data_IF_400425639981
#
_entry.id   IF_400425639981
#
_cell.length_a   1.000
_cell.length_b   1.000
_cell.length_c   1.000
_cell.angle_alpha   90.00
_cell.angle_beta   90.00
_cell.angle_gamma   90.00
#
_symmetry.space_group_name_H-M   'P 1'
#
loop_
_entity.id
_entity.type
_entity.pdbx_description
1 polymer ?
#
# COMPACT_ATOMS: atom_id res chain seq x y z
N UNK A 1 19.10 -33.53 -16.80
CA UNK A 1 19.84 -32.92 -16.32
C UNK A 1 20.27 -32.43 -15.22
N UNK A 2 21.29 -32.68 -14.20
CA UNK A 2 20.99 -32.73 -12.58
C UNK A 2 21.61 -31.36 -12.62
N UNK A 3 20.43 -30.42 -11.95
CA UNK A 3 20.32 -29.08 -12.06
C UNK A 3 21.23 -28.85 -10.60
N UNK A 4 22.35 -28.30 -10.67
CA UNK A 4 22.89 -27.29 -9.60
C UNK A 4 22.69 -26.76 -8.88
N UNK A 5 22.15 -26.61 -7.21
CA UNK A 5 21.92 -25.22 -6.46
C UNK A 5 23.00 -24.38 -6.43
N UNK A 6 22.43 -23.50 -6.68
CA UNK A 6 22.76 -22.04 -6.87
C UNK A 6 22.67 -21.10 -5.90
N UNK A 7 23.12 -20.00 -5.67
CA UNK A 7 21.93 -18.64 -4.80
C UNK A 7 22.14 -17.53 -5.53
N UNK A 8 21.03 -16.51 -5.93
CA UNK A 8 20.76 -15.47 -5.91
C UNK A 8 20.92 -14.81 -4.60
N UNK A 9 22.00 -13.90 -4.95
CA UNK A 9 22.11 -12.58 -3.92
C UNK A 9 21.90 -11.24 -4.71
N UNK A 10 21.43 -10.47 -4.24
CA UNK A 10 20.66 -8.82 -4.42
C UNK A 10 21.44 -7.87 -3.43
N UNK A 11 22.15 -6.89 -4.10
CA UNK A 11 22.55 -5.79 -3.56
C UNK A 11 21.28 -5.37 -2.22
N UNK A 12 21.73 -4.82 -1.35
CA UNK A 12 20.89 -4.30 -0.29
C UNK A 12 20.04 -5.26 0.33
N UNK A 13 19.72 -6.34 -0.03
CA UNK A 13 19.50 -7.42 0.92
C UNK A 13 20.77 -8.65 1.87
N UNK A 14 20.03 -8.61 3.23
CA UNK A 14 20.86 -9.79 3.61
C UNK A 14 20.93 -10.80 3.91
N UNK A 15 19.23 -11.64 3.20
CA UNK A 15 19.36 -12.78 3.14
C UNK A 15 19.48 -12.91 1.24
N UNK A 16 19.57 -14.18 1.03
CA UNK A 16 19.83 -14.30 -0.42
C UNK A 16 18.40 -15.63 -0.94
N UNK A 17 18.63 -16.00 -2.04
CA UNK A 17 17.65 -16.77 -2.31
C UNK A 17 17.95 -18.54 -3.16
N UNK A 18 17.62 -19.13 -2.95
CA UNK A 18 17.68 -20.75 -3.36
C UNK A 18 17.76 -21.14 -4.56
N UNK A 19 18.33 -21.15 -6.02
CA UNK A 19 17.95 -21.33 -7.04
C UNK A 19 18.47 -22.61 -7.21
N UNK A 20 17.36 -23.74 -7.61
CA UNK A 20 17.99 -24.96 -8.41
C UNK A 20 16.97 -25.20 -9.79
N UNK A 21 17.15 -24.06 -10.91
CA UNK A 21 16.71 -23.68 -12.23
C UNK A 21 17.57 -23.77 -13.64
N UNK A 22 17.03 -24.10 -14.46
CA UNK A 22 17.73 -23.71 -15.76
C UNK A 22 18.19 -22.57 -16.17
N UNK A 23 19.16 -23.02 -17.68
CA UNK A 23 20.09 -21.79 -18.02
C UNK A 23 18.60 -20.91 -17.99
N UNK A 24 17.81 -21.09 -19.00
CA UNK A 24 16.65 -19.89 -19.28
C UNK A 24 16.08 -18.80 -18.17
N UNK A 25 15.82 -19.75 -16.84
CA UNK A 25 15.34 -18.81 -15.88
C UNK A 25 16.96 -17.50 -15.35
N UNK A 26 18.43 -18.15 -15.66
CA UNK A 26 19.47 -17.63 -15.18
C UNK A 26 19.55 -16.42 -16.44
N UNK A 27 19.11 -16.73 -17.64
CA UNK A 27 19.23 -15.28 -18.71
C UNK A 27 18.28 -14.61 -18.76
N UNK A 28 17.04 -15.16 -17.73
CA UNK A 28 16.26 -13.79 -17.48
C UNK A 28 16.63 -12.84 -16.73
N UNK A 29 17.61 -12.94 -15.58
CA UNK A 29 17.57 -12.45 -14.44
C UNK A 29 17.98 -10.68 -14.85
N UNK A 30 19.41 -10.67 -15.72
CA UNK A 30 19.84 -9.48 -16.19
C UNK A 30 19.13 -8.49 -16.88
N UNK A 31 17.48 -9.08 -17.50
CA UNK A 31 16.61 -8.53 -18.01
C UNK A 31 15.96 -7.63 -17.14
N UNK A 32 15.56 -8.15 -15.71
CA UNK A 32 14.70 -7.92 -15.20
C UNK A 32 15.21 -6.95 -13.94
N UNK A 33 16.57 -8.13 -13.95
CA UNK A 33 17.21 -6.63 -12.56
C UNK A 33 18.34 -6.06 -13.05
N UNK A 34 17.66 -4.99 -13.74
CA UNK A 34 18.67 -4.03 -15.10
C UNK A 34 19.58 -3.41 -14.45
N UNK A 35 18.95 -2.90 -13.24
CA UNK A 35 19.33 -1.73 -12.45
C UNK A 35 19.69 -2.22 -10.88
N UNK A 36 19.12 -3.16 -10.53
CA UNK A 36 19.97 -3.89 -9.44
C UNK A 36 20.91 -4.80 -9.26
N UNK A 37 21.83 -4.41 -8.62
CA UNK A 37 23.12 -5.46 -8.53
C UNK A 37 22.31 -6.42 -8.01
N UNK A 38 23.23 -7.68 -8.63
CA UNK A 38 23.09 -9.09 -8.34
C UNK A 38 23.92 -9.85 -8.29
N UNK A 39 24.49 -10.70 -8.06
CA UNK A 39 25.57 -12.06 -8.05
C UNK A 39 24.88 -13.27 -7.92
N UNK A 40 25.63 -14.51 -8.52
CA UNK A 40 25.46 -15.98 -8.52
C UNK A 40 26.86 -16.70 -8.19
N UNK A 41 25.98 -16.94 -6.85
CA UNK A 41 27.47 -17.48 -6.14
C UNK A 41 26.17 -19.30 -5.68
N UNK A 42 27.60 -20.07 -5.91
CA UNK A 42 27.92 -21.61 -5.48
C UNK A 42 27.22 -21.91 -4.52
N UNK A 43 27.60 -21.23 -3.04
CA UNK A 43 26.94 -21.61 -2.10
C UNK A 43 26.85 -20.06 -1.56
N UNK A 44 25.77 -20.15 -0.66
CA UNK A 44 25.41 -19.35 0.04
C UNK A 44 26.14 -18.98 2.26
N UNK A 45 26.72 -17.66 2.18
CA UNK A 45 26.95 -17.54 3.35
C UNK A 45 26.18 -16.33 4.31
N UNK A 46 24.61 -16.50 3.70
CA UNK A 46 23.23 -15.38 4.75
C UNK A 46 22.39 -16.57 4.28
N UNK A 47 21.42 -15.86 5.28
CA UNK A 47 20.26 -16.62 5.43
C UNK A 47 19.48 -16.84 3.65
N UNK A 48 18.38 -17.62 4.00
CA UNK A 48 17.25 -18.11 2.73
C UNK A 48 16.13 -17.71 2.52
N UNK A 49 15.80 -16.62 2.45
CA UNK A 49 14.11 -16.00 2.61
C UNK A 49 13.39 -16.82 1.55
N UNK A 50 13.96 -17.47 0.24
CA UNK A 50 12.69 -17.31 -1.12
C UNK A 50 14.02 -19.07 -1.29
N UNK A 51 13.12 -19.94 -2.35
CA UNK A 51 13.91 -20.93 -3.01
C UNK A 51 12.91 -21.11 -4.47
N UNK A 52 13.23 -21.08 -5.06
CA UNK A 52 13.22 -21.23 -6.30
C UNK A 52 13.32 -22.61 -7.27
N UNK A 53 12.63 -23.90 -7.02
CA UNK A 53 13.26 -24.74 -7.86
C UNK A 53 11.72 -25.19 -8.87
N UNK A 54 12.96 -25.75 -10.12
CA UNK A 54 12.23 -26.32 -10.97
C UNK A 54 12.45 -27.74 -10.81
N UNK A 55 11.05 -28.63 -11.15
CA UNK A 55 10.98 -29.43 -10.83
C UNK A 55 10.67 -30.73 -12.44
N UNK A 56 10.53 -32.07 -12.17
CA UNK A 56 10.62 -33.65 -12.94
C UNK A 56 9.52 -32.81 -13.31
N UNK A 57 8.47 -32.51 -13.47
CA UNK A 57 7.25 -32.08 -13.79
C UNK A 57 7.54 -30.90 -14.53
N UNK A 58 8.73 -30.02 -15.09
CA UNK A 58 8.84 -28.97 -15.41
C UNK A 58 8.47 -27.33 -15.54
N UNK A 59 7.72 -27.22 -13.87
CA UNK A 59 7.29 -26.63 -13.11
C UNK A 59 8.46 -25.81 -12.52
N UNK A 60 8.15 -24.62 -12.30
CA UNK A 60 9.04 -23.92 -11.32
C UNK A 60 7.82 -23.66 -9.80
N UNK A 61 8.57 -23.73 -8.63
CA UNK A 61 7.97 -23.78 -7.56
C UNK A 61 8.60 -22.63 -6.84
N UNK A 62 8.11 -21.33 -6.54
CA UNK A 62 8.43 -20.71 -5.44
C UNK A 62 8.12 -20.84 -3.77
N UNK A 63 9.00 -20.66 -3.13
CA UNK A 63 8.85 -21.44 -1.86
C UNK A 63 8.96 -20.64 -0.61
N UNK A 64 8.71 -19.94 0.35
CA UNK A 64 8.83 -18.90 1.27
C UNK A 64 8.13 -19.07 2.48
N UNK A 65 8.70 -18.88 3.68
CA UNK A 65 7.94 -19.21 4.97
C UNK A 65 6.40 -18.51 4.88
N UNK A 66 6.50 -17.15 4.00
CA UNK A 66 5.45 -16.09 3.97
C UNK A 66 4.60 -16.36 2.96
N UNK A 67 4.71 -17.35 2.45
CA UNK A 67 3.62 -17.97 1.40
C UNK A 67 3.19 -19.27 1.62
N UNK A 68 1.37 -18.43 1.74
CA UNK A 68 0.71 -19.57 2.65
C UNK A 68 0.67 -20.71 1.35
N UNK A 69 0.25 -20.11 0.36
CA UNK A 69 -0.14 -20.87 -1.05
C UNK A 69 0.94 -21.58 -1.79
N UNK A 70 1.75 -23.05 -2.57
CA UNK A 70 2.54 -23.18 -2.76
C UNK A 70 2.04 -22.54 -4.43
N UNK A 71 2.62 -21.99 -5.44
CA UNK A 71 2.06 -21.82 -6.46
C UNK A 71 3.20 -22.31 -7.49
N UNK A 72 2.72 -22.78 -8.78
CA UNK A 72 3.68 -23.06 -9.93
C UNK A 72 3.63 -22.96 -10.99
N UNK A 73 4.67 -21.99 -11.83
CA UNK A 73 4.47 -21.46 -13.06
C UNK A 73 5.38 -22.99 -14.11
N UNK A 74 4.57 -22.00 -15.43
CA UNK A 74 5.42 -23.06 -16.34
C UNK A 74 6.53 -21.88 -17.24
N UNK A 75 6.56 -21.11 -16.88
CA UNK A 75 7.28 -19.87 -17.36
C UNK A 75 8.54 -19.17 -16.45
N UNK A 76 9.44 -19.46 -16.62
CA UNK A 76 10.23 -18.34 -15.86
C UNK A 76 10.34 -16.79 -15.41
N UNK A 77 9.57 -16.29 -16.51
CA UNK A 77 9.58 -14.86 -15.93
C UNK A 77 8.30 -14.59 -15.41
N UNK A 78 7.38 -15.69 -15.13
CA UNK A 78 6.29 -16.04 -14.39
C UNK A 78 6.85 -16.33 -12.49
N UNK A 79 7.58 -16.85 -12.77
CA UNK A 79 8.08 -16.75 -11.01
C UNK A 79 9.00 -15.88 -10.28
N UNK A 80 9.99 -15.59 -11.83
CA UNK A 80 10.32 -14.35 -11.39
C UNK A 80 9.64 -13.09 -11.53
N UNK A 81 8.65 -12.71 -11.52
CA UNK A 81 7.32 -11.55 -11.44
C UNK A 81 6.92 -11.81 -10.35
N UNK A 82 6.86 -13.57 -9.66
CA UNK A 82 6.64 -13.58 -8.40
C UNK A 82 7.43 -13.54 -7.30
N UNK A 83 8.86 -13.77 -7.36
CA UNK A 83 9.40 -13.57 -6.99
C UNK A 83 9.79 -12.07 -6.74
N UNK A 84 9.69 -10.85 -7.85
CA UNK A 84 9.82 -9.59 -7.13
C UNK A 84 8.74 -9.15 -6.11
N UNK A 85 7.72 -10.18 -6.10
CA UNK A 85 6.63 -9.20 -5.24
C UNK A 85 7.14 -9.76 -3.69
N UNK A 86 7.70 -11.23 -3.93
CA UNK A 86 8.76 -11.31 -2.61
C UNK A 86 9.95 -10.92 -1.99
N UNK A 87 10.67 -10.35 -3.25
CA UNK A 87 11.52 -9.13 -2.78
C UNK A 87 11.17 -7.83 -2.17
N UNK A 88 9.92 -7.11 -2.52
CA UNK A 88 9.42 -6.49 -2.08
C UNK A 88 9.38 -6.49 -0.75
N UNK A 89 8.59 -7.61 -0.49
CA UNK A 89 8.42 -8.10 1.30
C UNK A 89 9.68 -8.34 2.05
N UNK A 90 10.24 -9.08 1.46
CA UNK A 90 12.14 -8.51 2.12
C UNK A 90 12.61 -7.89 2.55
N UNK A 91 12.62 -6.59 1.92
CA UNK A 91 12.81 -5.43 1.66
C UNK A 91 12.37 -5.03 3.08
N UNK A 92 10.84 -4.86 3.19
CA UNK A 92 10.52 -4.44 4.09
C UNK A 92 10.49 -5.18 5.51
N UNK A 93 10.51 -6.33 5.69
CA UNK A 93 11.38 -7.50 6.61
C UNK A 93 12.25 -6.81 7.35
N UNK A 94 13.38 -6.76 6.42
CA UNK A 94 14.84 -6.42 6.69
C UNK A 94 14.66 -4.77 7.09
N UNK A 95 13.91 -4.39 6.41
CA UNK A 95 13.78 -2.73 7.07
C UNK A 95 12.32 -1.96 7.27
N UNK A 96 11.83 -2.19 8.51
CA UNK A 96 10.60 -1.97 8.94
C UNK A 96 10.26 -0.35 8.97
N UNK A 97 11.36 0.32 8.86
CA UNK A 97 11.45 2.05 8.59
C UNK A 97 10.39 2.39 7.57
N UNK A 98 10.64 1.57 6.68
CA UNK A 98 10.19 1.81 4.76
C UNK A 98 9.03 1.75 5.00
N UNK A 99 8.08 2.61 4.31
CA UNK A 99 6.63 2.46 4.07
C UNK A 99 7.03 1.94 2.55
N UNK A 100 5.72 1.18 1.99
CA UNK A 100 5.91 0.60 0.21
C UNK A 100 4.61 1.01 -0.48
N UNK A 101 4.53 1.66 -0.86
CA UNK A 101 3.53 1.85 -1.94
C UNK A 101 3.25 1.40 -3.16
N UNK A 102 1.99 0.53 -3.86
CA UNK A 102 2.23 -0.26 -5.23
C UNK A 102 1.77 0.20 -5.81
N UNK A 103 2.40 0.55 -6.80
CA UNK A 103 2.56 2.15 -7.90
C UNK A 103 4.03 1.89 -8.65
N UNK A 104 3.73 2.85 -9.42
CA UNK A 104 4.78 3.51 -10.33
C UNK A 104 5.09 4.54 -9.76
N UNK A 105 6.28 4.81 -10.38
CA UNK A 105 7.03 6.70 -9.81
C UNK A 105 7.45 6.99 -11.15
N UNK A 106 7.54 8.21 -11.90
CA UNK A 106 8.33 8.63 -12.68
C UNK A 106 9.48 10.32 -12.04
N UNK A 107 10.43 10.43 -12.36
CA UNK A 107 10.90 12.13 -12.02
C UNK A 107 10.49 12.77 -13.03
N UNK A 108 9.62 14.05 -12.54
CA UNK A 108 9.47 15.20 -13.31
C UNK A 108 10.21 16.20 -12.17
N UNK A 109 11.20 16.59 -12.92
CA UNK A 109 11.77 18.10 -12.62
C UNK A 109 12.02 18.36 -11.29
N UNK A 110 13.30 17.05 -11.07
CA UNK A 110 13.82 16.90 -10.13
C UNK A 110 13.03 15.96 -8.52
N UNK A 111 11.76 15.64 -8.78
CA UNK A 111 11.02 14.79 -7.68
C UNK A 111 9.99 13.91 -8.63
N UNK A 112 9.65 13.30 -7.41
CA UNK A 112 8.70 11.57 -7.94
C UNK A 112 7.24 12.27 -8.26
N UNK A 113 6.46 12.23 -9.48
CA UNK A 113 5.55 11.72 -9.12
C UNK A 113 4.93 10.30 -9.27
N UNK A 114 4.06 9.47 -8.12
CA UNK A 114 3.45 8.74 -7.75
C UNK A 114 2.45 8.12 -8.45
N UNK A 115 2.19 7.08 -9.18
CA UNK A 115 0.95 6.81 -9.71
C UNK A 115 0.82 5.35 -8.54
N UNK A 116 -0.30 5.37 -7.83
CA UNK A 116 -0.97 4.56 -7.08
C UNK A 116 -1.95 3.77 -7.92
N UNK A 117 -1.44 1.95 -7.89
CA UNK A 117 -2.30 1.75 -9.08
C UNK A 117 -3.44 0.96 -8.39
N UNK A 118 -4.99 1.36 -9.32
CA UNK A 118 -5.84 0.34 -8.76
C UNK A 118 -6.04 -0.52 -9.52
N UNK A 119 -6.19 -1.73 -9.42
CA UNK A 119 -5.96 -2.80 -10.68
C UNK A 119 -7.03 -2.61 -11.76
N UNK A 120 -6.15 -2.88 -13.43
CA UNK A 120 -6.32 -2.25 -14.53
C UNK A 120 -6.96 -0.78 -15.14
N UNK A 121 -5.83 -0.17 -14.23
CA UNK A 121 -5.42 1.29 -14.43
C UNK A 121 -4.47 1.87 -15.41
N UNK A 122 -4.25 1.05 -16.67
CA UNK A 122 -3.09 1.17 -17.29
C UNK A 122 -1.83 1.34 -16.77
N UNK A 123 -1.33 1.17 -15.55
CA UNK A 123 0.33 1.66 -15.23
C UNK A 123 1.32 1.27 -15.74
N UNK A 124 1.45 -0.19 -15.85
CA UNK A 124 2.29 -0.65 -16.70
C UNK A 124 2.74 -0.18 -18.08
N UNK A 125 1.76 0.50 -18.66
CA UNK A 125 1.48 0.81 -20.15
C UNK A 125 2.32 2.43 -20.20
N UNK A 126 1.33 2.73 -19.13
CA UNK A 126 1.80 4.67 -18.62
C UNK A 126 3.37 4.52 -18.56
N UNK A 127 4.04 3.69 -17.83
CA UNK A 127 5.09 3.64 -17.41
C UNK A 127 6.46 3.20 -18.33
N UNK A 128 5.69 2.36 -19.06
CA UNK A 128 6.92 2.40 -20.42
C UNK A 128 6.46 3.29 -21.08
N UNK A 129 5.51 4.53 -21.64
CA UNK A 129 5.54 5.18 -22.42
C UNK A 129 5.78 6.56 -21.90
N UNK A 130 6.15 7.09 -20.34
CA UNK A 130 7.17 8.03 -19.95
C UNK A 130 8.18 7.58 -20.27
N UNK A 131 8.86 6.27 -20.04
CA UNK A 131 10.23 6.10 -20.85
C UNK A 131 10.10 6.49 -21.95
N UNK A 132 9.41 6.01 -22.76
CA UNK A 132 9.43 6.52 -24.24
C UNK A 132 9.43 7.88 -24.13
N UNK A 133 8.91 8.57 -23.82
CA UNK A 133 8.99 9.84 -23.59
C UNK A 133 9.90 10.63 -22.79
N UNK A 134 11.29 9.77 -22.50
CA UNK A 134 12.41 10.51 -21.63
C UNK A 134 11.95 11.02 -20.24
N UNK A 135 10.98 10.12 -19.44
CA UNK A 135 10.66 10.77 -18.42
C UNK A 135 11.83 9.67 -17.70
N UNK A 136 12.42 9.69 -16.50
CA UNK A 136 13.23 8.72 -15.47
C UNK A 136 12.14 7.92 -14.87
N UNK A 137 12.86 6.57 -15.34
CA UNK A 137 11.68 5.72 -14.27
C UNK A 137 12.24 5.42 -12.94
N UNK A 138 11.73 5.76 -11.48
CA UNK A 138 12.05 4.77 -10.47
C UNK A 138 11.35 3.40 -10.47
N UNK A 139 10.38 3.11 -10.53
CA UNK A 139 9.78 1.70 -10.80
C UNK A 139 8.16 1.65 -11.41
N UNK A 140 8.43 0.51 -12.03
CA UNK A 140 6.61 -0.10 -12.57
C UNK A 140 5.75 -0.24 -11.06
N UNK A 141 5.97 -0.79 -10.39
CA UNK A 141 5.40 -2.10 -9.22
C UNK A 141 5.64 -1.44 -7.78
N UNK A 142 6.12 -0.84 -7.35
CA UNK A 142 6.38 -1.02 -6.01
C UNK A 142 6.94 -0.12 -5.70
N UNK A 143 6.71 0.92 -4.39
CA UNK A 143 8.09 2.34 -4.25
C UNK A 143 8.24 2.11 -3.26
N UNK A 144 9.42 1.20 -2.37
CA UNK A 144 9.70 2.08 -0.88
C UNK A 144 9.94 3.30 -0.55
N UNK A 145 9.37 4.00 0.43
CA UNK A 145 9.14 5.02 0.91
C UNK A 145 10.07 5.32 2.19
N UNK A 146 11.08 6.26 2.75
CA UNK A 146 11.59 6.53 3.34
C UNK A 146 11.35 8.40 3.75
N UNK A 147 11.73 8.75 5.67
CA UNK A 147 11.97 9.60 5.60
C UNK A 147 13.25 10.07 6.08
N UNK A 148 14.52 10.55 5.75
CA UNK A 148 15.49 10.92 5.63
C UNK A 148 15.34 12.32 7.20
N UNK A 149 16.70 12.68 7.40
CA UNK A 149 17.33 13.05 8.37
C UNK A 149 16.60 15.02 8.43
N UNK A 150 16.57 15.60 7.22
CA UNK A 150 15.95 16.88 6.47
C UNK A 150 14.61 16.45 7.28
N UNK A 151 13.74 15.72 7.12
CA UNK A 151 12.31 14.79 7.50
C UNK A 151 11.38 15.19 6.13
N UNK A 152 12.22 15.35 4.67
CA UNK A 152 11.72 15.00 3.50
C UNK A 152 11.20 13.51 3.44
N UNK A 153 10.46 13.52 2.58
CA UNK A 153 10.34 12.56 2.21
C UNK A 153 10.41 11.91 0.93
N UNK A 154 11.02 10.56 0.81
CA UNK A 154 11.59 10.07 -0.59
C UNK A 154 11.61 9.23 -0.60
N UNK A 155 11.10 8.83 -2.18
CA UNK A 155 10.92 7.32 -2.93
C UNK A 155 12.07 6.85 -3.64
N UNK A 156 12.21 5.39 -3.41
CA UNK A 156 13.69 4.46 -3.57
C UNK A 156 13.24 3.79 -4.46
N UNK A 157 14.61 3.85 -5.52
CA UNK A 157 13.81 2.99 -6.79
C UNK A 157 14.25 1.52 -6.45
N UNK A 158 13.81 0.77 -6.92
CA UNK A 158 13.46 -0.85 -6.69
C UNK A 158 14.79 -1.16 -7.64
N UNK A 159 15.37 -0.46 -9.11
CA UNK A 159 15.71 -1.28 -10.28
C UNK A 159 15.37 -2.25 -10.73
N UNK A 160 13.76 -2.34 -10.83
CA UNK A 160 13.68 -3.72 -11.56
C UNK A 160 12.78 -2.89 -13.01
N UNK A 161 12.88 -3.76 -13.54
CA UNK A 161 12.34 -3.07 -15.43
C UNK A 161 10.79 -3.09 -15.21
N UNK A 162 10.64 -2.61 -16.09
CA UNK A 162 9.70 -1.87 -16.47
C UNK A 162 8.77 -3.35 -16.93
N UNK A 163 7.42 -3.61 -16.84
CA UNK A 163 7.18 -5.04 -17.27
C UNK A 163 5.17 -4.64 -17.36
N UNK A 164 5.52 -5.25 -18.73
CA UNK A 164 4.03 -4.62 -19.73
C UNK A 164 3.33 -5.92 -19.78
N UNK A 165 1.98 -5.78 -20.00
CA UNK A 165 1.54 -7.07 -20.07
C UNK A 165 0.52 -7.56 -21.70
N UNK A 166 0.91 -8.55 -21.83
CA UNK A 166 0.38 -8.76 -23.23
C UNK A 166 -1.06 -9.46 -23.42
N UNK A 167 -2.03 -9.24 -24.42
CA UNK A 167 -1.77 -8.31 -25.67
C UNK A 167 -1.22 -6.60 -25.35
N UNK A 168 -0.37 -6.19 -26.10
CA UNK A 168 -0.43 -4.19 -25.41
C UNK A 168 -1.34 -4.15 -26.41
N UNK A 169 -2.03 -3.40 -25.42
CA UNK A 169 -3.32 -2.04 -25.92
C UNK A 169 -2.95 -1.22 -27.12
N UNK A 170 -3.76 -0.96 -27.80
CA UNK A 170 -3.44 -0.06 -29.03
C UNK A 170 -3.41 1.31 -28.67
N UNK A 171 -3.94 1.64 -27.42
CA UNK A 171 -3.31 2.96 -26.56
C UNK A 171 -2.12 3.34 -25.92
N UNK A 172 -1.18 2.17 -25.84
CA UNK A 172 0.03 2.50 -25.58
C UNK A 172 0.88 3.37 -26.40
N UNK A 173 0.84 4.01 -27.67
CA UNK A 173 1.13 4.65 -28.70
C UNK A 173 2.16 4.18 -29.64
N UNK A 174 2.37 5.14 -30.75
CA UNK A 174 3.72 4.48 -31.43
C UNK A 174 4.82 4.91 -30.98
N UNK A 175 5.33 5.93 -30.06
CA UNK A 175 6.67 6.32 -29.31
C UNK A 175 7.04 5.63 -28.54
N UNK A 176 5.80 4.41 -28.16
CA UNK A 176 6.43 3.43 -27.36
C UNK A 176 6.78 2.51 -27.51
N UNK A 177 6.16 2.35 -28.55
CA UNK A 177 6.00 0.82 -29.67
C UNK A 177 7.56 0.87 -30.75
N UNK A 178 7.83 2.16 -30.94
CA UNK A 178 9.29 2.44 -31.36
C UNK A 178 10.36 2.06 -30.72
N UNK A 179 10.25 2.45 -28.96
CA UNK A 179 11.33 2.80 -28.09
C UNK A 179 11.41 1.42 -27.65
N UNK A 180 10.41 0.50 -27.54
CA UNK A 180 10.94 -0.81 -27.33
C UNK A 180 11.47 -1.77 -28.30
N UNK A 181 10.98 -1.14 -29.65
CA UNK A 181 11.66 -1.57 -30.72
C UNK A 181 13.37 -1.42 -30.68
N UNK A 182 13.52 -0.64 -29.97
CA UNK A 182 15.32 -0.28 -29.56
C UNK A 182 15.88 -0.44 -28.60
N UNK A 183 15.07 -1.26 -27.90
CA UNK A 183 15.55 -1.96 -26.50
C UNK A 183 15.71 -3.43 -26.44
N UNK A 184 16.49 -3.88 -25.73
CA UNK A 184 16.22 -5.39 -25.43
C UNK A 184 14.95 -5.95 -24.97
N UNK A 185 14.62 -7.12 -25.29
CA UNK A 185 13.35 -7.40 -24.80
C UNK A 185 13.25 -8.76 -24.42
N UNK A 186 12.56 -8.88 -23.16
CA UNK A 186 12.17 -10.42 -22.90
C UNK A 186 11.18 -10.77 -22.40
N UNK A 187 10.39 -11.33 -23.35
CA UNK A 187 8.55 -11.60 -23.47
C UNK A 187 8.34 -12.72 -23.60
N UNK A 188 6.67 -13.32 -22.54
CA UNK A 188 6.32 -14.83 -23.06
C UNK A 188 4.97 -14.29 -23.40
N UNK A 189 4.16 -15.39 -23.16
CA UNK A 189 3.10 -14.70 -23.39
C UNK A 189 1.97 -13.97 -22.75
N UNK A 190 2.51 -13.62 -21.39
CA UNK A 190 1.87 -12.79 -20.28
C UNK A 190 2.28 -11.72 -20.56
N UNK A 191 3.62 -11.58 -20.57
CA UNK A 191 4.26 -10.41 -20.12
C UNK A 191 5.53 -10.07 -21.50
N UNK A 192 5.99 -8.48 -21.34
CA UNK A 192 7.27 -8.40 -22.03
C UNK A 192 8.12 -7.22 -20.71
N UNK A 193 9.22 -7.75 -20.60
CA UNK A 193 9.80 -6.87 -19.46
C UNK A 193 10.83 -5.89 -20.82
N UNK A 194 11.02 -4.60 -20.52
CA UNK A 194 11.67 -3.62 -21.34
C UNK A 194 12.79 -3.78 -20.14
N UNK A 195 14.17 -3.78 -21.22
CA UNK A 195 15.54 -3.12 -20.30
C UNK A 195 15.36 -1.93 -20.81
N UNK A 196 15.93 -1.02 -19.84
CA UNK A 196 15.77 0.56 -20.42
C UNK A 196 17.29 0.63 -19.90
N UNK A 197 17.85 1.44 -20.64
CA UNK A 197 19.16 2.45 -20.39
C UNK A 197 19.56 2.96 -19.37
N UNK A 198 20.57 2.97 -18.47
CA UNK A 198 20.71 3.66 -17.60
C UNK A 198 20.02 5.08 -17.10
N UNK A 199 20.18 6.23 -18.25
CA UNK A 199 19.31 7.38 -18.36
C UNK A 199 17.78 7.38 -18.09
N UNK A 200 17.15 5.64 -18.59
CA UNK A 200 15.70 5.96 -18.66
C UNK A 200 15.16 5.46 -17.10
N UNK A 201 15.88 4.64 -16.20
CA UNK A 201 15.24 4.07 -14.99
C UNK A 201 16.50 4.46 -14.12
N UNK A 202 16.05 4.48 -12.61
CA UNK A 202 16.97 4.84 -11.78
C UNK A 202 17.32 3.58 -11.33
N UNK A 203 18.61 3.30 -10.68
CA UNK A 203 19.30 2.15 -10.06
C UNK A 203 18.65 2.42 -8.75
N UNK A 204 18.64 0.67 -8.29
CA UNK A 204 18.23 -0.04 -6.96
C UNK A 204 19.33 1.34 -5.49
N UNK A 205 18.42 1.37 -5.10
CA UNK A 205 18.55 2.52 -4.33
C UNK A 205 18.63 3.97 -4.35
N UNK A 206 18.45 4.51 -5.44
CA UNK A 206 18.53 5.67 -5.75
C UNK A 206 17.69 6.36 -5.29
N UNK A 207 17.22 7.58 -4.85
CA UNK A 207 16.12 8.22 -3.98
C UNK A 207 16.03 9.54 -4.36
N UNK A 208 14.61 9.82 -4.86
CA UNK A 208 14.32 11.07 -4.49
C UNK A 208 13.19 11.77 -4.24
N UNK A 209 13.08 13.21 -3.50
CA UNK A 209 11.91 13.47 -2.65
C UNK A 209 10.45 13.26 -3.91
N UNK A 210 9.00 12.96 -2.84
CA UNK A 210 8.34 12.85 -3.75
C UNK A 210 7.66 14.43 -3.60
N UNK A 211 6.89 14.26 -5.25
CA UNK A 211 6.72 15.46 -5.41
C UNK A 211 5.58 15.60 -5.25
N UNK A 212 4.72 14.44 -5.84
CA UNK A 212 2.60 14.19 -6.00
C UNK A 212 2.41 12.87 -6.22
N UNK A 213 1.48 12.83 -6.34
CA UNK A 213 0.31 11.77 -6.74
C UNK A 213 -0.92 11.88 -7.54
N UNK A 214 -0.51 10.80 -8.88
CA UNK A 214 -1.43 11.16 -9.67
C UNK A 214 -2.41 9.48 -9.57
N UNK A 215 -3.75 9.51 -9.64
CA UNK A 215 -4.69 9.00 -9.52
C UNK A 215 -5.47 8.60 -11.06
N UNK A 216 -4.84 7.24 -11.23
CA UNK A 216 -4.81 7.19 -12.76
C UNK A 216 -6.57 6.44 -12.85
N UNK A 217 -7.20 7.03 -13.89
CA UNK A 217 -8.91 6.58 -14.42
C UNK A 217 -8.39 6.27 -15.51
N UNK A 218 -8.29 4.95 -16.08
CA UNK A 218 -8.58 4.80 -17.83
C UNK A 218 -9.86 4.76 -18.71
N UNK A 219 -10.63 5.39 -19.41
CA UNK A 219 -11.72 5.04 -19.53
C UNK A 219 -11.58 5.33 -21.37
N UNK A 220 -12.05 4.24 -21.68
CA UNK A 220 -11.87 4.09 -23.64
C UNK A 220 -12.86 5.46 -24.12
N UNK A 221 -12.61 6.04 -24.61
CA UNK A 221 -12.90 7.06 -25.77
C UNK A 221 -12.43 8.75 -24.90
N UNK A 222 -12.25 8.64 -23.55
CA UNK A 222 -11.82 9.96 -22.75
C UNK A 222 -11.20 10.72 -23.52
N UNK A 223 -11.34 12.13 -23.05
CA UNK A 223 -10.59 12.74 -23.64
C UNK A 223 -9.09 13.06 -22.27
N UNK A 224 -8.45 13.19 -22.40
CA UNK A 224 -7.08 13.86 -21.55
C UNK A 224 -7.73 14.95 -20.57
N UNK A 225 -7.51 14.70 -19.30
CA UNK A 225 -8.08 15.71 -18.46
C UNK A 225 -7.48 15.21 -16.94
N UNK A 226 -6.99 15.94 -16.05
CA UNK A 226 -6.62 16.19 -14.55
C UNK A 226 -6.93 17.19 -13.98
N UNK A 227 -7.66 16.77 -12.90
CA UNK A 227 -8.14 16.92 -12.15
C UNK A 227 -7.59 17.08 -10.78
N UNK A 228 -7.79 17.89 -9.60
CA UNK A 228 -7.48 17.48 -8.14
C UNK A 228 -8.59 16.45 -7.45
N UNK A 229 -7.94 15.67 -6.81
CA UNK A 229 -9.04 15.01 -6.24
C UNK A 229 -8.88 14.86 -4.39
N UNK A 230 -10.54 14.28 -4.24
CA UNK A 230 -10.53 14.65 -2.48
C UNK A 230 -9.04 14.40 -1.68
N UNK A 231 -8.79 14.74 -0.07
CA UNK A 231 -7.61 14.66 0.27
C UNK A 231 -8.31 13.07 1.01
N UNK A 232 -9.35 12.89 1.49
CA UNK A 232 -10.44 12.23 1.81
C UNK A 232 -9.90 10.43 0.72
N UNK A 233 -10.56 10.69 -0.80
CA UNK A 233 -10.18 9.80 -1.90
C UNK A 233 -8.78 9.04 -2.20
N UNK A 234 -7.74 10.46 -2.37
CA UNK A 234 -6.56 10.42 -1.99
C UNK A 234 -5.53 9.25 -0.65
N UNK A 235 -5.97 9.84 0.47
CA UNK A 235 -5.96 8.89 1.72
C UNK A 235 -6.20 7.60 1.50
N UNK A 236 -7.29 7.36 1.15
CA UNK A 236 -8.12 6.12 1.27
C UNK A 236 -7.65 4.98 -0.45
N UNK A 237 -7.04 5.65 -0.96
CA UNK A 237 -6.53 5.09 -2.33
C UNK A 237 -5.02 4.69 -1.83
N UNK A 238 -4.13 5.54 -0.89
CA UNK A 238 -3.02 5.63 -0.61
C UNK A 238 -2.79 4.06 0.94
N UNK A 239 -3.92 4.02 1.52
CA UNK A 239 -3.89 3.54 2.34
C UNK A 239 -4.40 1.74 2.18
N UNK A 240 -4.98 1.79 0.79
CA UNK A 240 -5.41 0.40 0.22
C UNK A 240 -4.10 -0.02 -0.97
N UNK A 241 -3.08 1.10 -0.94
CA UNK A 241 -2.09 0.77 -1.78
C UNK A 241 -0.78 0.34 -1.33
N UNK A 242 -0.85 0.96 0.32
CA UNK A 242 0.52 0.59 1.07
C UNK A 242 0.41 -0.88 1.65
N UNK A 243 1.54 -1.78 1.36
CA UNK A 243 1.32 -2.65 1.36
C UNK A 243 2.75 -3.06 3.21
N UNK A 244 2.93 -2.35 3.43
CA UNK A 244 3.81 -2.12 4.45
C UNK A 244 2.97 -2.52 6.11
N UNK A 245 3.40 -3.68 6.45
CA UNK A 245 2.50 -4.34 7.82
C UNK A 245 3.96 -4.41 8.76
N UNK A 246 4.73 -3.80 8.96
CA UNK A 246 5.96 -4.90 9.98
C UNK A 246 6.19 -3.16 10.59
N UNK A 247 5.49 -2.20 10.62
CA UNK A 247 5.33 -1.01 11.16
C UNK A 247 4.42 -0.48 11.89
N UNK A 248 4.34 0.36 12.66
CA UNK A 248 2.95 1.04 13.60
C UNK A 248 1.93 1.41 12.71
N UNK A 249 0.77 0.95 12.55
CA UNK A 249 -0.56 1.46 11.88
C UNK A 249 -0.69 3.09 12.53
N UNK A 250 -0.21 3.79 13.01
CA UNK A 250 -0.44 4.95 13.01
C UNK A 250 0.19 5.60 12.75
N UNK A 251 1.80 5.20 12.92
CA UNK A 251 2.55 6.37 12.09
C UNK A 251 2.44 6.02 10.52
N UNK A 252 2.10 4.77 9.93
CA UNK A 252 1.88 4.58 8.57
C UNK A 252 1.15 5.66 8.49
N UNK A 253 -0.58 5.61 9.12
CA UNK A 253 -1.77 6.60 8.45
C UNK A 253 -1.54 7.79 8.95
N UNK A 254 -0.47 8.37 10.08
CA UNK A 254 0.00 9.68 9.85
C UNK A 254 1.11 10.13 8.85
N UNK A 255 2.12 8.88 8.41
CA UNK A 255 2.93 9.32 7.07
C UNK A 255 1.66 9.52 6.24
N UNK A 256 0.90 8.76 5.60
CA UNK A 256 0.11 8.59 4.34
C UNK A 256 -1.12 9.64 4.55
N UNK A 257 -1.69 10.52 5.85
CA UNK A 257 -2.43 11.57 6.01
C UNK A 257 -1.45 12.88 5.92
N UNK A 258 0.07 12.39 5.81
CA UNK A 258 0.88 14.01 5.99
C UNK A 258 0.76 14.06 4.02
N UNK A 259 1.35 12.82 3.50
CA UNK A 259 1.50 13.34 2.30
C UNK A 259 0.00 13.71 1.05
N UNK A 260 -0.91 13.13 2.23
CA UNK A 260 -2.35 13.42 1.45
C UNK A 260 -2.62 14.85 1.33
N UNK A 261 -2.34 15.40 2.24
CA UNK A 261 -2.86 16.83 2.97
C UNK A 261 -1.52 17.80 2.39
N UNK A 262 -0.12 17.41 1.80
CA UNK A 262 0.96 18.21 1.98
C UNK A 262 1.26 18.17 0.32
N UNK A 263 1.05 17.14 -0.19
CA UNK A 263 1.56 16.89 -1.92
C UNK A 263 0.62 17.17 -2.55
N UNK A 264 0.28 17.77 -3.75
CA UNK A 264 -0.68 17.74 -5.13
C UNK A 264 -1.03 16.40 -5.18
N UNK A 265 -2.43 15.80 -5.26
CA UNK A 265 -3.37 14.63 -5.90
C UNK A 265 -3.79 15.48 -6.57
N UNK A 266 -3.74 14.73 -7.91
CA UNK A 266 -4.71 14.32 -9.00
C UNK A 266 -5.21 13.10 -9.29
N UNK A 267 -6.91 13.34 -10.07
CA UNK A 267 -7.33 12.33 -10.67
C UNK A 267 -6.62 12.62 -12.47
N UNK A 268 -5.81 11.57 -13.53
CA UNK A 268 -5.70 11.40 -14.80
C UNK A 268 -6.62 10.37 -15.08
N UNK A 269 -7.80 11.36 -15.93
CA UNK A 269 -8.41 10.76 -16.82
C UNK A 269 -7.79 10.73 -18.30
N UNK A 270 -7.78 9.51 -18.61
CA UNK A 270 -7.45 9.53 -20.22
C UNK A 270 -7.75 7.95 -20.75
N UNK A 271 -8.20 7.69 -21.61
CA UNK A 271 -7.59 6.51 -22.95
C UNK A 271 -6.18 6.38 -23.59
N UNK A 272 -5.73 7.60 -24.15
CA UNK A 272 -4.38 6.84 -24.80
C UNK A 272 -3.15 7.66 -24.08
N UNK A 273 -2.24 6.79 -23.88
CA UNK A 273 -0.51 7.55 -23.38
C UNK A 273 -0.20 8.13 -23.53
N UNK A 274 0.05 8.46 -24.84
CA UNK A 274 0.95 9.69 -25.61
C UNK A 274 0.04 11.39 -24.87
N UNK A 275 -1.11 11.77 -25.13
CA UNK A 275 -1.54 12.71 -25.04
C UNK A 275 -1.62 12.92 -23.03
N UNK A 276 -1.65 11.55 -22.39
CA UNK A 276 -1.70 11.50 -21.17
C UNK A 276 -0.50 11.89 -20.38
N UNK A 277 0.38 11.50 -21.40
CA UNK A 277 1.93 12.28 -21.00
C UNK A 277 2.56 13.29 -21.09
N UNK A 278 2.17 13.84 -22.32
CA UNK A 278 2.25 15.00 -22.55
C UNK A 278 1.28 16.03 -21.58
N UNK A 279 -0.04 15.92 -21.13
CA UNK A 279 -0.30 16.78 -20.50
C UNK A 279 0.43 16.73 -18.83
N UNK A 280 1.30 15.43 -18.37
CA UNK A 280 1.69 15.18 -16.99
C UNK A 280 2.77 16.20 -17.44
N UNK A 281 3.80 16.23 -17.80
CA UNK A 281 4.96 16.80 -18.31
C UNK A 281 4.53 18.52 -18.06
N UNK A 282 3.43 19.04 -18.94
CA UNK A 282 3.26 20.14 -18.75
C UNK A 282 3.04 20.66 -17.38
N UNK A 283 1.79 19.94 -16.45
CA UNK A 283 1.51 19.83 -15.17
C UNK A 283 2.71 20.02 -14.14
N UNK A 284 3.49 19.40 -14.41
CA UNK A 284 4.80 18.95 -13.22
C UNK A 284 6.27 19.35 -14.37
N UNK A 285 6.32 20.49 -15.05
CA UNK A 285 7.44 20.98 -15.91
C UNK A 285 8.34 22.30 -14.85
N UNK A 286 7.09 22.50 -13.37
CA UNK A 286 7.86 23.12 -12.17
C UNK A 286 7.15 22.74 -10.99
N UNK A 287 8.17 22.87 -10.31
CA UNK A 287 7.32 22.51 -8.39
C UNK A 287 7.15 24.07 -8.11
N UNK A 288 6.03 24.67 -7.87
CA UNK A 288 6.03 25.79 -6.92
C UNK A 288 6.03 25.79 -5.29
N UNK A 289 5.88 25.16 -4.93
CA UNK A 289 5.99 25.29 -3.49
C UNK A 289 7.31 23.76 -2.90
N UNK A 290 7.84 24.32 -1.95
CA UNK A 290 8.69 23.75 -0.94
C UNK A 290 8.21 22.48 -1.01
N UNK A 291 9.71 21.30 -0.63
CA UNK A 291 9.26 20.51 -0.08
C UNK A 291 8.56 20.10 0.94
N UNK A 292 7.37 19.25 1.20
CA UNK A 292 6.42 19.72 3.03
C UNK A 292 7.77 18.12 3.86
N UNK A 293 7.86 18.76 4.76
CA UNK A 293 8.87 17.92 5.67
C UNK A 293 7.95 17.77 7.03
N UNK A 294 7.88 16.02 7.29
CA UNK A 294 7.30 15.31 7.90
C UNK A 294 7.39 15.47 8.86
N UNK A 295 7.26 15.68 10.38
CA UNK A 295 7.18 15.31 11.87
C UNK A 295 6.16 14.81 12.10
N UNK A 296 6.75 13.51 12.82
CA UNK A 296 5.82 12.64 13.84
C UNK A 296 5.23 13.48 14.87
N UNK A 297 4.19 13.99 15.51
CA UNK A 297 3.63 14.61 16.71
C UNK A 297 4.14 13.71 17.93
N UNK A 298 4.71 14.48 18.72
CA UNK A 298 4.72 13.31 20.02
C UNK A 298 3.65 12.42 20.62
N UNK A 299 2.60 12.97 20.05
CA UNK A 299 1.18 12.24 20.60
C UNK A 299 0.58 10.84 19.68
N UNK A 300 1.68 10.53 18.95
CA UNK A 300 1.84 9.34 17.98
C UNK A 300 2.61 8.10 18.69
N UNK A 301 3.25 8.00 20.08
CA UNK A 301 3.60 7.52 20.82
C UNK A 301 2.59 6.40 21.43
N UNK A 302 2.17 5.37 21.00
CA UNK A 302 1.64 4.49 20.94
C UNK A 302 1.83 3.30 22.30
N UNK A 303 1.36 3.59 23.36
CA UNK A 303 1.61 2.84 24.40
C UNK A 303 1.69 1.48 24.19
N UNK A 304 1.61 0.84 23.32
CA UNK A 304 1.80 -0.29 23.14
C UNK A 304 2.83 -0.56 22.26
N UNK A 305 4.33 -0.72 22.88
CA UNK A 305 5.69 -0.79 22.27
C UNK A 305 5.50 -2.38 21.24
N UNK A 306 4.69 -3.03 20.99
CA UNK A 306 4.73 -4.28 20.22
C UNK A 306 3.46 -5.06 19.44
N UNK A 307 2.21 -4.34 19.48
CA UNK A 307 1.46 -4.88 18.87
C UNK A 307 0.53 -6.21 19.57
N UNK A 308 1.17 -6.69 20.38
CA UNK A 308 0.54 -7.88 20.73
C UNK A 308 -0.13 -8.11 21.80
N UNK A 309 -0.33 -6.70 22.83
CA UNK A 309 -1.13 -6.39 24.36
C UNK A 309 -2.91 -7.45 23.14
N UNK A 310 -2.96 -8.17 24.11
CA UNK A 310 -4.55 -8.33 24.19
C UNK A 310 -5.46 -7.92 24.02
N UNK A 311 -6.16 -7.58 23.64
CA UNK A 311 -7.27 -6.20 23.31
C UNK A 311 -8.64 -7.24 23.53
N UNK A 312 -9.84 -6.73 24.32
CA UNK A 312 -10.81 -7.53 24.70
C UNK A 312 -11.78 -7.25 23.10
N UNK A 313 -12.25 -8.24 22.77
CA UNK A 313 -12.73 -8.65 21.46
C UNK A 313 -14.45 -8.74 22.21
N UNK A 314 -15.11 -8.07 21.70
CA UNK A 314 -16.77 -8.37 22.14
C UNK A 314 -17.51 -8.73 21.01
N UNK A 315 -17.93 -10.19 21.34
CA UNK A 315 -19.37 -10.86 20.16
C UNK A 315 -20.47 -10.29 20.66
N UNK A 316 -20.57 -10.06 22.22
CA UNK A 316 -21.86 -9.85 22.72
C UNK A 316 -21.52 -7.89 22.62
N UNK A 317 -22.12 -7.44 22.12
CA UNK A 317 -22.38 -6.07 22.09
C UNK A 317 -23.80 -5.25 22.34
N UNK A 318 -24.93 -6.86 22.60
CA UNK A 318 -26.07 -6.42 22.60
C UNK A 318 -26.18 -5.89 24.28
N UNK A 319 -25.45 -5.48 24.78
CA UNK A 319 -25.86 -5.65 27.05
C UNK A 319 -24.70 -5.29 26.86
N UNK A 320 -24.72 -3.65 28.14
CA UNK A 320 -23.69 -2.69 28.34
C UNK A 320 -23.64 -1.61 27.34
N UNK A 321 -22.96 -0.80 28.22
CA UNK A 321 -22.46 0.76 27.12
C UNK A 321 -20.87 0.39 26.91
N UNK A 322 -20.75 1.23 25.70
CA UNK A 322 -19.83 0.66 25.08
C UNK A 322 -19.41 2.19 24.69
N UNK A 323 -17.43 2.86 24.42
CA UNK A 323 -16.92 4.00 23.78
C UNK A 323 -15.95 3.85 23.22
N UNK A 324 -15.17 4.26 22.63
CA UNK A 324 -13.96 4.54 22.17
C UNK A 324 -12.64 3.50 23.13
N UNK A 325 -12.72 2.15 22.38
CA UNK A 325 -10.68 1.61 22.82
C UNK A 325 -9.84 2.85 22.73
N UNK A 326 -8.94 3.01 24.17
CA UNK A 326 -7.56 3.69 24.25
C UNK A 326 -7.21 3.59 22.79
N UNK A 327 -5.91 4.05 22.81
CA UNK A 327 -4.98 4.18 21.64
C UNK A 327 -5.51 4.30 20.12
N UNK A 328 -6.89 4.30 19.82
CA UNK A 328 -7.61 4.17 18.47
C UNK A 328 -7.09 5.69 18.20
N UNK A 329 -6.28 5.59 17.32
CA UNK A 329 -6.14 7.51 16.43
C UNK A 329 -7.22 7.07 15.24
N UNK A 330 -8.22 8.29 15.43
CA UNK A 330 -8.89 8.68 14.16
C UNK A 330 -8.16 9.76 13.41
N UNK A 331 -8.21 9.71 12.44
CA UNK A 331 -8.08 10.59 10.92
C UNK A 331 -9.19 11.19 10.55
N UNK A 332 -9.82 12.39 9.99
CA UNK A 332 -10.42 13.42 9.15
C UNK A 332 -10.09 13.77 8.05
N UNK A 333 -10.39 13.46 6.97
CA UNK A 333 -10.47 14.22 5.97
C UNK A 333 -11.88 13.93 5.18
N UNK A 334 -11.87 15.66 4.65
CA UNK A 334 -13.08 15.66 3.92
C UNK A 334 -14.45 14.86 4.39
N UNK A 335 -14.67 15.00 5.98
CA UNK A 335 -15.67 15.26 6.09
C UNK A 335 -15.71 12.92 6.51
N UNK A 336 -15.03 12.33 5.82
CA UNK A 336 -14.35 11.27 5.87
C UNK A 336 -13.58 10.70 6.76
N UNK A 337 -13.63 9.28 7.46
CA UNK A 337 -13.34 9.32 9.01
C UNK A 337 -12.09 7.50 9.13
N UNK A 338 -10.83 7.74 9.26
CA UNK A 338 -10.50 6.62 9.31
C UNK A 338 -9.86 5.99 10.70
N UNK A 339 -9.23 4.96 11.25
CA UNK A 339 -9.33 4.49 12.56
C UNK A 339 -8.31 3.34 12.47
N UNK A 340 -6.86 3.87 13.34
CA UNK A 340 -6.10 2.61 13.56
C UNK A 340 -6.61 1.57 14.55
N UNK A 341 -6.55 0.22 14.08
CA UNK A 341 -6.55 -0.82 15.19
C UNK A 341 -5.90 -0.71 16.37
N UNK A 342 -6.43 -1.08 16.87
CA UNK A 342 -5.74 -1.12 18.99
C UNK A 342 -4.72 -2.21 18.71
N UNK A 343 -4.58 -3.14 18.09
CA UNK A 343 -3.26 -4.14 17.34
C UNK A 343 -2.18 -3.47 16.56
N UNK A 344 -2.07 -1.91 16.57
CA UNK A 344 -1.19 -1.03 15.99
C UNK A 344 -0.82 -2.04 14.32
N UNK A 345 -1.77 -2.75 13.51
CA UNK A 345 -1.89 -3.62 13.00
C UNK A 345 -2.56 -3.45 11.49
N UNK A 346 -3.75 -2.44 11.75
CA UNK A 346 -4.72 -2.34 10.53
C UNK A 346 -5.73 -0.89 10.70
N UNK A 347 -5.97 -0.61 9.68
CA UNK A 347 -6.50 0.65 9.33
C UNK A 347 -8.15 0.38 8.93
N UNK A 348 -9.03 1.43 9.38
CA UNK A 348 -10.32 0.80 9.06
C UNK A 348 -11.03 2.49 8.51
N UNK A 349 -11.57 2.12 7.29
CA UNK A 349 -12.66 3.23 7.29
C UNK A 349 -13.74 3.17 7.51
N UNK A 350 -14.09 4.39 7.90
CA UNK A 350 -16.06 4.23 8.16
C UNK A 350 -16.50 5.22 7.19
N UNK A 351 -17.79 4.41 6.80
CA UNK A 351 -18.41 4.92 5.64
C UNK A 351 -19.63 6.09 6.49
N UNK A 352 -19.93 6.98 6.15
CA UNK A 352 -20.91 7.87 6.58
C UNK A 352 -21.91 7.37 8.06
N UNK A 353 -22.82 6.33 8.01
CA UNK A 353 -23.29 5.77 8.68
C UNK A 353 -22.24 5.09 10.13
N UNK A 354 -21.55 4.61 9.93
CA UNK A 354 -20.13 3.81 10.99
C UNK A 354 -19.64 5.67 11.34
N UNK A 355 -19.47 6.76 10.95
CA UNK A 355 -18.75 7.83 11.18
C UNK A 355 -19.82 8.21 12.57
N UNK A 356 -20.96 7.91 11.90
CA UNK A 356 -22.07 8.56 13.08
C UNK A 356 -22.59 7.68 13.93
N UNK A 357 -22.32 6.54 13.94
CA UNK A 357 -21.91 5.88 15.07
C UNK A 357 -20.99 5.88 15.99
N UNK A 358 -19.30 6.30 15.34
CA UNK A 358 -18.45 6.00 16.02
C UNK A 358 -18.96 7.46 17.13
N UNK A 359 -19.26 8.62 16.30
CA UNK A 359 -19.47 9.94 17.18
C UNK A 359 -20.46 9.54 18.77
N UNK A 360 -21.29 8.85 17.98
CA UNK A 360 -22.17 8.80 19.53
C UNK A 360 -21.38 8.18 20.51
N UNK A 361 -20.51 7.23 20.27
CA UNK A 361 -19.70 6.53 21.04
C UNK A 361 -18.36 7.44 21.44
N UNK A 362 -18.36 8.35 21.27
CA UNK A 362 -17.91 9.46 22.11
C UNK A 362 -18.29 9.82 23.69
N UNK A 363 -19.23 9.39 24.06
CA UNK A 363 -19.55 9.30 25.22
C UNK A 363 -20.12 7.61 25.34
N UNK A 364 -20.44 7.22 26.44
CA UNK A 364 -20.35 5.63 26.83
C UNK A 364 -22.09 5.57 25.86
N UNK A 365 -21.92 4.40 25.21
CA UNK A 365 -23.64 4.58 24.91
C UNK A 365 -24.13 2.68 24.58
N UNK A 366 -25.15 2.22 24.72
CA UNK A 366 -25.55 1.60 24.43
C UNK A 366 -26.25 1.29 22.94
N UNK A 367 -26.36 -0.13 22.86
CA UNK A 367 -26.72 0.12 21.03
C UNK A 367 -28.13 0.53 20.66
N UNK A 368 -28.74 0.25 22.00
CA UNK A 368 -30.54 0.67 22.00
C UNK A 368 -30.53 2.44 22.02
N UNK A 369 -29.55 3.15 23.03
CA UNK A 369 -29.43 4.20 23.12
C UNK A 369 -28.92 4.68 21.57
N UNK A 370 -27.61 4.07 21.04
CA UNK A 370 -27.36 4.78 19.36
C UNK A 370 -28.67 4.49 18.45
N UNK A 371 -29.33 3.30 18.48
CA UNK A 371 -30.52 3.59 17.48
C UNK A 371 -31.06 4.53 17.66
N UNK A 372 -31.74 4.34 18.91
CA UNK A 372 -32.86 6.13 19.46
C UNK A 372 -32.08 7.17 18.73
N UNK A 373 -30.94 7.19 19.29
CA UNK A 373 -30.51 8.87 18.07
C UNK A 373 -30.57 8.46 16.95
N UNK A 374 -29.94 7.59 15.96
CA UNK A 374 -30.16 7.63 14.75
C UNK A 374 -31.88 7.71 14.02
N UNK A 375 -32.15 6.18 14.80
CA UNK A 375 -33.81 6.68 14.28
C UNK A 375 -34.31 8.44 14.26
N UNK A 376 -33.80 9.17 15.48
CA UNK A 376 -34.22 10.98 15.50
C UNK A 376 -33.38 11.84 14.27
N UNK A 377 -32.18 11.39 13.88
CA UNK A 377 -31.44 11.38 12.77
C UNK A 377 -32.01 11.31 11.48
N UNK A 378 -32.60 10.11 11.15
CA UNK A 378 -33.06 9.66 9.99
C UNK A 378 -34.48 9.04 10.11
N UNK A 379 -34.98 10.02 10.32
CA UNK A 379 -36.73 9.67 9.99
C UNK A 379 -37.25 8.72 8.89
N UNK A 380 -36.86 8.80 8.09
CA UNK A 380 -37.57 7.85 6.57
C UNK A 380 -37.17 6.86 6.62
N UNK A 381 -35.83 6.27 7.32
CA UNK A 381 -35.36 5.15 7.39
C UNK A 381 -36.55 4.25 8.71
N UNK A 382 -36.59 2.87 8.41
CA UNK A 382 -37.19 2.14 9.40
C UNK A 382 -36.58 1.59 10.55
N UNK A 383 -36.99 1.64 11.84
CA UNK A 383 -36.27 1.57 13.37
C UNK A 383 -35.24 0.03 12.85
N UNK A 384 -35.96 -1.21 12.11
CA UNK A 384 -35.30 -2.36 12.15
C UNK A 384 -34.22 -2.12 11.11
N UNK A 385 -34.34 -1.33 10.37
CA UNK A 385 -33.26 -1.11 9.33
C UNK A 385 -31.47 -0.64 9.80
N UNK A 386 -32.58 0.62 10.37
CA UNK A 386 -31.35 1.06 11.42
C UNK A 386 -30.27 -0.07 12.95
N UNK A 387 -31.49 -0.71 13.35
CA UNK A 387 -31.07 -1.62 14.58
C UNK A 387 -30.01 -2.60 13.65
N UNK A 388 -30.53 -3.28 12.44
CA UNK A 388 -29.60 -4.05 11.94
C UNK A 388 -28.23 -3.24 11.51
N UNK A 389 -28.25 -2.44 10.91
CA UNK A 389 -27.14 -1.83 10.82
C UNK A 389 -25.82 -1.12 11.75
N UNK A 390 -26.72 -0.71 12.69
CA UNK A 390 -26.07 -0.74 14.01
C UNK A 390 -25.15 -1.37 15.03
N UNK A 391 -26.06 -2.46 14.78
CA UNK A 391 -25.82 -3.94 15.49
C UNK A 391 -24.36 -4.53 14.63
N UNK A 392 -24.75 -4.82 13.49
CA UNK A 392 -23.61 -5.14 12.55
C UNK A 392 -22.14 -4.29 12.94
N UNK A 393 -22.45 -2.76 12.99
CA UNK A 393 -21.29 -1.72 13.04
C UNK A 393 -20.76 -1.82 14.47
N UNK A 394 -21.79 -2.06 15.75
CA UNK A 394 -21.19 -2.38 17.17
C UNK A 394 -20.11 -3.80 17.12
N UNK A 395 -21.19 -4.75 16.23
CA UNK A 395 -20.05 -5.90 15.94
C UNK A 395 -18.98 -6.14 15.27
N UNK A 396 -18.58 -5.01 14.42
CA UNK A 396 -17.25 -4.80 13.60
C UNK A 396 -16.47 -4.01 14.56
N UNK A 397 -16.60 -2.89 15.12
CA UNK A 397 -16.08 -2.03 15.96
C UNK A 397 -15.60 -3.21 17.25
N UNK A 398 -16.36 -3.95 17.95
CA UNK A 398 -16.23 -4.49 19.47
C UNK A 398 -15.02 -6.46 18.48
N UNK A 399 -15.15 -6.56 17.38
CA UNK A 399 -14.40 -7.51 16.70
C UNK A 399 -12.94 -7.15 16.41
N UNK A 400 -12.63 -5.87 16.02
CA UNK A 400 -11.56 -5.10 15.52
C UNK A 400 -10.83 -4.19 17.08
N UNK A 401 -11.42 -4.69 18.27
CA UNK A 401 -11.08 -4.32 19.09
C UNK A 401 -11.13 -2.47 19.09
N UNK A 402 -11.98 -1.96 18.92
CA UNK A 402 -12.41 -0.77 18.62
C UNK A 402 -12.93 0.17 19.72
N UNK A 403 -13.66 -0.80 20.58
CA UNK A 403 -14.46 -0.52 21.26
C UNK A 403 -14.25 -1.64 22.91
N UNK A 404 -14.44 0.14 24.31
CA UNK A 404 -14.39 -0.56 25.25
C UNK A 404 -15.86 -0.77 25.97
N UNK A 405 -15.81 -2.22 26.85
CA UNK A 405 -17.29 -1.81 27.55
C UNK A 405 -17.28 -1.24 28.96
N UNK A 406 -18.30 -0.48 29.18
CA UNK A 406 -17.42 0.03 30.41
C UNK A 406 -18.35 -0.83 31.48
N UNK A 407 -17.56 -1.34 32.12
CA UNK A 407 -17.75 -2.23 33.55
C UNK A 407 -18.36 -0.98 34.54
N UNK A 408 -19.88 -0.95 34.67
CA UNK A 408 -20.47 0.00 36.32
C UNK A 408 -19.69 -0.69 37.14
N UNK A 409 -19.19 0.33 37.68
CA UNK A 409 -18.43 0.27 38.96
C UNK A 409 -19.46 -0.45 40.04
N UNK A 410 -19.11 -1.42 41.20
CA UNK A 410 -20.35 -1.80 41.96
C UNK A 410 -20.70 -0.40 42.78
N UNK A 411 -21.84 -0.11 42.87
CA UNK A 411 -22.71 0.98 43.79
C UNK A 411 -22.21 0.68 45.35
N UNK A 412 -21.37 1.51 45.59
CA UNK A 412 -20.58 1.70 46.97
C UNK A 412 -21.85 1.90 47.71
N UNK A 413 -22.33 0.85 48.45
CA UNK A 413 -23.31 0.94 49.13
C UNK A 413 -23.32 1.54 50.56
N UNK A 414 -24.11 2.85 50.29
CA UNK A 414 -23.28 3.80 51.88
C UNK A 414 -23.96 3.34 52.68
N UNK A 415 -23.62 3.11 53.73
CA UNK A 415 -24.15 2.38 55.11
C UNK A 415 -25.28 3.00 55.48
N UNK A 416 -26.22 2.63 55.41
CA UNK A 416 -27.71 2.72 55.84
C UNK A 416 -27.16 3.95 57.43
N UNK A 417 -27.97 5.20 57.58
CA UNK A 417 -27.72 5.79 58.79
C UNK A 417 -28.99 5.26 59.44
N UNK A 418 -28.87 4.70 60.20
CA UNK A 418 -29.59 4.41 61.11
C UNK A 418 -29.92 5.53 61.92
N UNK A 419 -31.01 5.97 62.50
CA UNK A 419 -31.44 6.83 63.02
C UNK A 419 -31.63 7.07 64.63
N UNK A 420 -30.90 8.02 64.86
CA UNK A 420 -31.28 8.95 66.47
C UNK A 420 -32.66 8.81 66.34
N UNK A 421 -33.18 8.45 67.34
CA UNK A 421 -34.86 9.28 68.09
C UNK A 421 -34.68 8.38 69.19
N UNK A 422 -35.42 8.92 69.86
CA UNK A 422 -34.73 10.03 70.90
C UNK A 422 -34.75 9.74 72.77
#
# INVERSE_FOLDING_TARGET
MVLKQKYLVLEGLDAGISLKVNSAFMEALPYIFSHWPFEIVADADRDIFATIELKDDGRFYLTSPFIEKKDSYNDPLNVICALVAELAWQRLREDPTLLCIHGAAAEFSGRLVVFPATRKAGKSTLSVAMAAAGLRMFTDDFLPISVEDDRIIYGISSGVSPRLRRPFPNQIGEAALEFMARRPLLSNNQYTYVKPLKTESAAYGEAQPLGGFVFLERVDGAEVAISEISTADALKTLICQNFSRTGNAADILAMLEFVALNLPCYLLKYDHAEPAIDLLKAEFAAWNSPLPRFSVRPELENETPNGKALFDRYSDVETGQFEHAYCVKTVSADGQRFLTGRNGQSIHYLNEGAALIWQILNEPASLDEAVEILCAAFPEQTEAAIKKDVLRCFKDFGKNGLLRKIERAPELELPSAERLAP
#
